data_IF_065662867737
#
_entry.id   IF_065662867737
#
_cell.length_a   1.000
_cell.length_b   1.000
_cell.length_c   1.000
_cell.angle_alpha   90.00
_cell.angle_beta   90.00
_cell.angle_gamma   90.00
#
_symmetry.space_group_name_H-M   'P 1'
#
loop_
_entity.id
_entity.type
_entity.pdbx_description
1 polymer ?
#
# COMPACT_ATOMS: atom_id res chain seq x y z
N UNK A 1 -15.72 -16.50 7.68
CA UNK A 1 -16.40 -15.48 8.80
C UNK A 1 -15.42 -14.32 8.50
N UNK A 2 -15.93 -13.36 8.29
CA UNK A 2 -15.44 -12.40 8.25
C UNK A 2 -15.55 -11.54 9.61
N UNK A 3 -14.38 -10.33 10.55
CA UNK A 3 -13.80 -9.96 11.36
C UNK A 3 -14.57 -8.77 11.42
N UNK A 4 -15.46 -8.44 10.01
CA UNK A 4 -16.04 -7.09 10.35
C UNK A 4 -17.43 -7.20 11.34
N UNK A 5 -17.17 -6.39 12.15
CA UNK A 5 -18.44 -5.94 13.35
C UNK A 5 -19.67 -5.10 13.18
N UNK A 6 -19.15 -3.99 12.16
CA UNK A 6 -20.43 -3.23 11.67
C UNK A 6 -20.23 -2.51 10.28
N UNK A 7 -21.15 -1.90 9.99
CA UNK A 7 -20.79 -1.22 8.56
C UNK A 7 -21.67 -0.39 8.55
N UNK A 8 -21.48 1.45 8.84
CA UNK A 8 -22.54 2.33 8.23
C UNK A 8 -22.14 2.83 7.14
N UNK A 9 -23.27 3.41 6.66
CA UNK A 9 -23.21 4.14 5.27
C UNK A 9 -23.52 5.75 5.34
N UNK A 10 -22.76 6.25 4.92
CA UNK A 10 -23.34 7.46 4.90
C UNK A 10 -23.89 8.38 3.60
N UNK A 11 -24.94 9.36 3.61
CA UNK A 11 -24.92 10.32 2.19
C UNK A 11 -23.54 11.13 2.11
N UNK A 12 -23.33 12.01 1.60
CA UNK A 12 -22.56 13.48 1.33
C UNK A 12 -23.14 14.32 2.57
N UNK A 13 -23.95 14.61 3.18
CA UNK A 13 -24.36 15.11 4.35
C UNK A 13 -24.34 14.78 5.59
N UNK A 14 -23.44 13.12 5.66
CA UNK A 14 -23.71 12.68 6.71
C UNK A 14 -24.71 11.99 7.68
N UNK A 15 -25.57 11.90 6.85
CA UNK A 15 -26.51 11.55 7.25
C UNK A 15 -26.91 9.84 6.77
N UNK A 16 -26.88 9.08 8.15
CA UNK A 16 -26.77 7.59 8.31
C UNK A 16 -27.83 6.88 7.15
N UNK A 17 -27.34 6.05 5.99
CA UNK A 17 -28.24 5.14 5.27
C UNK A 17 -28.22 4.32 5.41
N UNK A 18 -27.45 3.32 5.66
CA UNK A 18 -27.60 2.04 5.91
C UNK A 18 -26.59 1.80 7.24
N UNK A 19 -27.26 0.94 8.25
CA UNK A 19 -26.16 0.35 9.12
C UNK A 19 -26.36 -1.23 9.19
N UNK A 20 -25.35 -2.22 9.04
CA UNK A 20 -25.37 -3.33 9.15
C UNK A 20 -24.06 -3.67 10.01
N UNK A 21 -25.04 -4.29 11.46
CA UNK A 21 -24.01 -4.93 12.55
C UNK A 21 -24.09 -6.53 12.67
N UNK A 22 -23.28 -6.92 12.88
CA UNK A 22 -23.37 -7.95 12.72
C UNK A 22 -22.93 -8.67 14.26
N UNK A 23 -24.11 -9.53 14.69
CA UNK A 23 -24.76 -9.74 16.23
C UNK A 23 -25.98 -9.04 16.81
N UNK A 24 -25.92 -9.26 18.18
CA UNK A 24 -26.96 -8.78 18.51
C UNK A 24 -26.69 -7.82 19.47
N UNK A 25 -27.70 -6.78 20.01
CA UNK A 25 -27.65 -5.37 21.04
C UNK A 25 -27.87 -5.60 21.94
N UNK A 26 -27.12 -5.39 23.07
CA UNK A 26 -27.57 -5.32 24.48
C UNK A 26 -29.07 -4.67 24.90
N UNK A 27 -28.99 -4.14 26.18
CA UNK A 27 -30.34 -3.80 26.98
C UNK A 27 -30.04 -2.07 26.50
N UNK A 28 -28.80 -1.50 26.30
CA UNK A 28 -27.92 -0.52 26.43
C UNK A 28 -28.65 0.07 24.75
N UNK A 29 -28.50 -0.99 23.53
CA UNK A 29 -28.34 -0.49 22.39
C UNK A 29 -27.02 -0.54 22.17
N UNK A 30 -26.33 -0.92 22.53
CA UNK A 30 -24.94 -1.30 21.81
C UNK A 30 -24.53 -2.92 21.16
N UNK A 31 -23.87 -2.77 20.21
CA UNK A 31 -23.73 -3.88 19.89
C UNK A 31 -22.46 -5.37 20.69
N UNK A 32 -23.32 -6.51 20.97
CA UNK A 32 -22.23 -7.30 22.21
C UNK A 32 -21.17 -7.96 21.48
N UNK A 33 -20.54 -7.62 20.71
CA UNK A 33 -19.12 -7.86 19.73
C UNK A 33 -18.54 -6.50 19.56
N UNK A 34 -18.96 -5.24 19.99
CA UNK A 34 -18.28 -3.99 19.83
C UNK A 34 -17.66 -3.76 21.40
N UNK A 35 -15.94 -3.67 21.26
CA UNK A 35 -15.28 -3.46 22.76
C UNK A 35 -15.14 -4.76 23.53
N UNK A 36 -15.24 -5.85 23.47
CA UNK A 36 -14.89 -7.24 23.86
C UNK A 36 -13.81 -6.80 24.58
N UNK A 37 -12.96 -7.29 25.27
CA UNK A 37 -11.55 -7.30 26.01
C UNK A 37 -10.65 -8.10 25.20
N UNK A 38 -11.10 -9.14 24.88
CA UNK A 38 -9.70 -10.08 23.59
C UNK A 38 -9.99 -9.84 22.13
N UNK A 39 -10.27 -8.56 22.31
CA UNK A 39 -10.30 -8.04 20.82
C UNK A 39 -9.80 -6.80 20.75
N UNK A 40 -8.54 -6.30 19.39
CA UNK A 40 -8.81 -5.09 19.66
C UNK A 40 -9.57 -4.77 18.15
N UNK A 41 -9.68 -3.45 17.42
CA UNK A 41 -10.60 -2.99 16.72
C UNK A 41 -10.18 -1.91 16.08
N UNK A 42 -9.91 -2.16 14.85
CA UNK A 42 -9.38 -1.37 13.68
C UNK A 42 -10.91 -0.94 12.89
N UNK A 43 -11.04 0.46 12.74
CA UNK A 43 -11.91 1.34 11.97
C UNK A 43 -11.30 1.51 10.63
N UNK A 44 -11.94 1.58 9.20
CA UNK A 44 -11.92 1.85 8.18
C UNK A 44 -12.78 2.85 7.66
N UNK A 45 -12.32 3.60 7.25
CA UNK A 45 -13.28 4.83 6.10
C UNK A 45 -12.76 4.95 4.95
N UNK A 46 -13.80 4.83 3.69
CA UNK A 46 -13.80 4.83 2.31
C UNK A 46 -15.03 5.57 1.77
N UNK A 47 -14.52 6.28 0.75
CA UNK A 47 -15.50 7.34 -0.22
C UNK A 47 -16.45 6.25 -1.04
N UNK A 48 -17.61 6.31 -0.97
CA UNK A 48 -18.70 5.47 -1.57
C UNK A 48 -18.83 6.19 -3.52
N UNK A 49 -18.85 5.57 -4.20
CA UNK A 49 -18.78 6.30 -5.84
C UNK A 49 -20.07 5.50 -6.46
N UNK A 50 -21.03 6.40 -7.09
CA UNK A 50 -21.31 5.67 -8.36
C UNK A 50 -21.05 6.16 -10.01
N UNK A 51 -21.11 5.30 -10.76
CA UNK A 51 -20.89 5.50 -11.98
C UNK A 51 -21.97 6.38 -13.07
N UNK A 52 -22.25 7.33 -12.97
CA UNK A 52 -23.22 7.97 -13.34
C UNK A 52 -23.14 8.18 -15.18
N UNK A 53 -23.76 7.88 -15.88
CA UNK A 53 -24.20 8.30 -17.59
C UNK A 53 -24.89 9.45 -17.57
N UNK A 54 -24.91 10.65 -18.35
CA UNK A 54 -25.68 11.37 -19.28
C UNK A 54 -26.57 11.22 -19.96
N UNK A 55 -25.86 10.23 -21.17
CA UNK A 55 -26.86 9.31 -22.07
C UNK A 55 -26.33 8.10 -22.34
N UNK A 56 -27.60 7.12 -23.08
CA UNK A 56 -26.88 5.97 -23.16
C UNK A 56 -24.97 6.22 -24.08
N UNK A 57 -24.85 7.00 -24.91
CA UNK A 57 -23.55 7.75 -25.30
C UNK A 57 -22.46 8.35 -24.66
N UNK A 58 -22.86 8.80 -23.44
CA UNK A 58 -21.76 9.35 -22.57
C UNK A 58 -20.96 8.16 -22.03
N UNK A 59 -19.71 8.34 -22.24
CA UNK A 59 -18.65 7.63 -20.80
C UNK A 59 -19.62 8.28 -19.27
N UNK A 60 -19.20 6.75 -18.38
CA UNK A 60 -19.99 6.97 -16.93
C UNK A 60 -18.74 8.08 -16.42
N UNK A 61 -19.08 8.93 -15.52
CA UNK A 61 -18.57 9.55 -14.55
C UNK A 61 -18.89 9.50 -12.98
N UNK A 62 -17.31 9.21 -12.44
CA UNK A 62 -17.14 9.01 -11.24
C UNK A 62 -17.87 9.73 -10.52
N UNK A 63 -18.81 9.29 -9.27
CA UNK A 63 -19.29 11.02 -8.89
C UNK A 63 -19.34 10.26 -7.13
N UNK A 64 -18.80 11.01 -6.31
CA UNK A 64 -19.20 10.45 -5.25
C UNK A 64 -20.42 10.61 -4.31
N UNK A 65 -20.78 9.82 -3.44
CA UNK A 65 -22.31 9.46 -3.10
C UNK A 65 -22.26 9.35 -1.58
N UNK A 66 -21.19 8.87 -1.17
CA UNK A 66 -20.82 9.40 0.34
C UNK A 66 -19.55 8.92 0.97
N UNK A 67 -19.82 8.26 1.91
CA UNK A 67 -18.79 7.45 2.90
C UNK A 67 -19.13 6.07 3.52
N UNK A 68 -18.51 5.28 3.61
CA UNK A 68 -18.94 4.37 4.69
C UNK A 68 -17.58 3.83 5.58
N UNK A 69 -17.87 3.76 6.91
CA UNK A 69 -17.20 3.16 7.59
C UNK A 69 -17.37 1.45 8.40
N UNK A 70 -16.26 0.99 8.53
CA UNK A 70 -16.46 -0.34 9.13
C UNK A 70 -15.33 -0.76 9.70
N UNK A 71 -16.18 -1.50 10.94
CA UNK A 71 -15.12 -1.88 12.24
C UNK A 71 -14.57 -2.97 12.39
N UNK A 72 -13.89 -3.07 12.09
CA UNK A 72 -12.96 -4.90 12.03
C UNK A 72 -12.37 -5.46 13.03
N UNK A 73 -12.59 -6.72 13.96
CA UNK A 73 -11.82 -7.23 15.25
C UNK A 73 -10.58 -8.09 14.46
N UNK A 74 -9.90 -8.03 15.93
CA UNK A 74 -8.71 -8.84 15.74
C UNK A 74 -8.57 -9.56 17.02
N UNK A 75 -9.02 -10.67 16.97
CA UNK A 75 -8.20 -11.43 18.26
C UNK A 75 -6.60 -10.83 18.88
N UNK A 76 -6.74 -10.76 20.21
CA UNK A 76 -5.18 -10.31 20.65
C UNK A 76 -4.22 -11.40 20.78
N UNK A 77 -4.47 -12.51 20.92
CA UNK A 77 -3.84 -14.22 20.99
C UNK A 77 -3.56 -14.77 19.59
N UNK A 78 -4.75 -14.94 19.03
CA UNK A 78 -4.30 -15.39 17.85
C UNK A 78 -4.85 -15.13 16.71
N UNK A 79 -4.05 -15.38 15.38
CA UNK A 79 -4.73 -14.98 14.18
C UNK A 79 -6.05 -15.57 13.60
N UNK A 80 -6.75 -14.68 12.79
CA UNK A 80 -7.93 -15.90 11.82
C UNK A 80 -6.97 -16.28 11.06
N UNK A 81 -7.95 -17.12 10.47
CA UNK A 81 -7.54 -18.31 9.52
C UNK A 81 -6.85 -17.48 8.27
N UNK A 82 -7.65 -16.45 7.64
CA UNK A 82 -7.28 -16.11 6.58
C UNK A 82 -5.98 -15.21 6.54
N UNK A 83 -5.61 -14.10 7.74
CA UNK A 83 -4.28 -13.92 7.25
C UNK A 83 -3.35 -14.86 8.09
N UNK A 84 -3.45 -15.28 9.10
CA UNK A 84 -2.31 -16.90 9.08
C UNK A 84 -2.01 -17.39 8.00
N UNK A 85 -2.80 -18.05 6.67
CA UNK A 85 -2.25 -18.21 5.72
C UNK A 85 -1.60 -17.61 4.48
N UNK A 86 -2.08 -16.47 4.59
CA UNK A 86 -1.29 -15.04 4.06
C UNK A 86 0.06 -14.81 4.36
N UNK A 87 0.29 -14.98 5.82
CA UNK A 87 1.35 -14.62 6.68
C UNK A 87 2.05 -15.87 6.01
N UNK A 88 2.08 -17.38 5.85
CA UNK A 88 2.65 -18.55 5.87
C UNK A 88 2.96 -18.61 4.12
N UNK A 89 2.22 -17.61 3.58
CA UNK A 89 2.61 -17.80 1.50
C UNK A 89 3.50 -16.94 1.86
N UNK A 90 3.30 -15.46 2.32
CA UNK A 90 4.55 -14.93 2.26
C UNK A 90 5.64 -14.66 3.22
N UNK A 91 5.57 -15.58 3.78
CA UNK A 91 7.27 -16.64 4.62
C UNK A 91 7.97 -17.36 3.91
N UNK A 92 6.77 -17.61 2.73
CA UNK A 92 7.40 -18.85 2.04
C UNK A 92 8.30 -18.46 1.12
N UNK A 93 7.19 -17.17 0.33
CA UNK A 93 7.97 -16.53 -0.56
C UNK A 93 9.13 -16.03 -0.48
N UNK A 94 9.34 -15.26 0.90
CA UNK A 94 10.73 -14.39 0.77
C UNK A 94 11.70 -15.82 1.22
N UNK A 95 11.17 -16.66 1.62
CA UNK A 95 11.96 -18.05 1.88
C UNK A 95 13.00 -18.04 0.03
N UNK A 96 11.97 -18.29 -0.43
CA UNK A 96 12.03 -18.88 -1.67
C UNK A 96 13.28 -18.23 -2.56
N UNK A 97 12.80 -16.81 -2.45
CA UNK A 97 13.24 -15.63 -2.82
C UNK A 97 15.13 -15.86 -2.58
N UNK A 98 14.79 -15.94 -1.03
CA UNK A 98 16.35 -16.09 -0.25
C UNK A 98 17.53 -17.43 -1.10
N UNK A 99 16.76 -18.16 -1.34
CA UNK A 99 16.58 -19.42 -1.71
C UNK A 99 17.43 -19.60 -3.33
N UNK A 100 17.29 -18.82 -4.26
CA UNK A 100 17.05 -18.51 -5.47
C UNK A 100 18.24 -17.39 -5.84
N UNK A 101 18.71 -16.42 -4.42
CA UNK A 101 19.20 -15.39 -4.73
C UNK A 101 20.69 -16.17 -4.38
N UNK A 102 21.08 -17.17 -3.52
CA UNK A 102 21.94 -18.28 -3.45
C UNK A 102 22.12 -19.09 -4.20
N UNK A 103 21.37 -19.42 -5.63
CA UNK A 103 21.32 -20.88 -6.43
C UNK A 103 22.18 -19.89 -7.37
N UNK A 104 23.15 -20.97 -7.59
CA UNK A 104 24.02 -20.74 -9.08
C UNK A 104 24.01 -21.47 -10.44
N UNK A 105 22.69 -22.06 -10.47
CA UNK A 105 22.05 -23.16 -11.28
C UNK A 105 21.49 -22.08 -11.95
N UNK A 106 21.41 -21.69 -13.52
CA UNK A 106 20.50 -21.30 -13.99
C UNK A 106 19.11 -22.09 -13.91
N UNK A 107 18.64 -23.25 -14.37
CA UNK A 107 17.63 -24.00 -14.46
C UNK A 107 17.46 -23.88 -12.75
N UNK A 108 18.16 -24.35 -11.80
CA UNK A 108 17.11 -24.10 -9.94
C UNK A 108 16.46 -22.93 -10.15
N UNK A 109 17.49 -21.60 -10.80
CA UNK A 109 16.99 -20.62 -10.18
C UNK A 109 15.58 -19.72 -10.95
N UNK A 110 15.41 -20.10 -12.12
CA UNK A 110 14.94 -20.25 -13.20
C UNK A 110 13.27 -21.47 -12.31
N UNK A 111 13.11 -22.45 -11.54
CA UNK A 111 12.80 -23.33 -10.97
C UNK A 111 12.17 -22.63 -9.71
N UNK A 112 12.85 -22.21 -8.99
CA UNK A 112 12.51 -21.39 -7.50
C UNK A 112 12.26 -19.63 -8.26
N UNK A 113 12.48 -19.16 -9.46
CA UNK A 113 11.85 -17.93 -10.14
C UNK A 113 10.34 -18.36 -10.28
N UNK A 114 10.14 -19.55 -10.71
CA UNK A 114 8.35 -19.40 -11.41
C UNK A 114 7.70 -20.17 -9.48
N UNK A 115 8.03 -20.57 -8.80
CA UNK A 115 7.82 -21.30 -7.26
C UNK A 115 7.42 -19.61 -6.48
N UNK A 116 8.07 -18.56 -6.04
CA UNK A 116 7.92 -17.61 -5.78
C UNK A 116 6.75 -16.55 -6.48
N UNK A 117 6.43 -16.77 -7.55
CA UNK A 117 5.63 -16.21 -8.76
C UNK A 117 4.55 -16.81 -8.15
N UNK A 118 4.22 -18.18 -8.46
CA UNK A 118 3.30 -19.26 -8.14
C UNK A 118 2.77 -18.37 -6.68
N UNK A 119 3.37 -17.90 -5.96
CA UNK A 119 2.86 -18.21 -4.09
C UNK A 119 2.50 -16.61 -4.29
N UNK A 120 2.63 -15.74 -5.09
CA UNK A 120 2.37 -14.19 -5.18
C UNK A 120 1.36 -14.07 -5.81
N UNK A 121 1.07 -15.16 -7.00
CA UNK A 121 -0.31 -14.89 -7.48
C UNK A 121 -1.11 -15.67 -6.63
N UNK A 122 -0.85 -16.61 -6.04
CA UNK A 122 -1.89 -17.19 -5.16
C UNK A 122 -2.81 -16.20 -3.77
N UNK A 123 -1.53 -15.52 -2.95
CA UNK A 123 -1.69 -14.82 -2.32
C UNK A 123 -2.99 -13.41 -2.69
N UNK A 124 -1.97 -13.27 -3.85
CA UNK A 124 -3.03 -12.30 -4.40
C UNK A 124 -4.68 -12.45 -5.01
N UNK A 125 -4.99 -13.54 -5.43
CA UNK A 125 -5.83 -14.37 -6.01
C UNK A 125 -7.01 -14.32 -4.37
N UNK A 126 -6.16 -14.51 -3.44
CA UNK A 126 -7.47 -14.29 -2.14
C UNK A 126 -8.04 -12.91 -1.93
N UNK A 127 -7.38 -12.38 -2.10
CA UNK A 127 -7.78 -10.55 -2.11
C UNK A 127 -8.66 -10.28 -3.37
N UNK A 128 -8.62 -11.00 -4.39
CA UNK A 128 -8.86 -10.41 -5.77
C UNK A 128 -10.48 -11.39 -5.38
N UNK A 129 -10.16 -12.94 -4.58
CA UNK A 129 -11.82 -13.13 -4.43
C UNK A 129 -12.84 -12.56 -3.29
N UNK A 130 -12.06 -12.35 -2.43
CA UNK A 130 -13.05 -10.88 -1.44
C UNK A 130 -13.62 -10.33 -2.50
N UNK A 131 -13.09 -9.68 -3.24
CA UNK A 131 -14.38 -8.58 -4.04
C UNK A 131 -15.12 -9.45 -5.16
N UNK A 132 -15.03 -10.43 -5.56
CA UNK A 132 -15.54 -11.29 -6.46
C UNK A 132 -17.08 -11.68 -5.95
N UNK A 133 -18.47 -11.26 -6.48
CA UNK A 133 -19.18 -11.48 -6.30
C UNK A 133 -19.65 -12.84 -6.74
N UNK A 134 -18.98 -13.02 -7.61
CA UNK A 134 -18.91 -15.30 -7.21
C UNK A 134 -18.30 -16.04 -6.67
N UNK A 135 -17.65 -15.17 -5.98
CA UNK A 135 -16.40 -16.25 -4.96
C UNK A 135 -17.62 -16.23 -3.54
N UNK A 136 -17.16 -17.72 -3.28
CA UNK A 136 -17.74 -18.23 -2.34
C UNK A 136 -17.15 -17.42 -0.65
N UNK A 137 -15.51 -16.54 -0.88
CA UNK A 137 -15.35 -15.54 -0.01
C UNK A 137 -15.53 -14.21 0.13
N UNK A 138 -16.74 -13.43 -1.23
CA UNK A 138 -16.87 -12.51 -0.88
C UNK A 138 -17.30 -11.47 -0.20
N UNK A 139 -16.33 -10.58 0.13
CA UNK A 139 -16.74 -9.96 1.50
C UNK A 139 -16.32 -8.49 0.80
N UNK A 140 -17.58 -7.26 0.29
CA UNK A 140 -17.11 -6.29 -0.64
C UNK A 140 -16.27 -5.12 0.13
N UNK A 141 -16.80 -5.22 1.55
CA UNK A 141 -16.28 -4.39 2.75
C UNK A 141 -14.67 -4.57 2.95
N UNK A 142 -14.46 -5.77 3.45
CA UNK A 142 -13.10 -6.19 3.33
C UNK A 142 -11.96 -5.66 2.18
N UNK A 143 -12.73 -5.80 1.24
CA UNK A 143 -11.92 -5.63 0.17
C UNK A 143 -11.37 -3.78 -0.47
N UNK A 144 -12.90 -3.21 -0.23
CA UNK A 144 -13.07 -2.46 -0.11
C UNK A 144 -11.94 -1.25 0.85
N UNK A 145 -11.98 -2.06 1.77
CA UNK A 145 -11.10 -1.16 3.03
C UNK A 145 -9.40 -1.51 2.87
N UNK A 146 -9.38 -2.98 2.30
CA UNK A 146 -7.74 -3.07 2.08
C UNK A 146 -7.52 -2.21 0.61
N UNK A 147 -8.35 -1.60 0.14
CA UNK A 147 -7.92 -0.84 -1.53
C UNK A 147 -7.77 0.38 -0.78
N UNK A 148 -8.91 0.93 0.52
CA UNK A 148 -8.76 2.32 1.35
C UNK A 148 -7.47 2.46 2.04
N UNK A 149 -6.82 1.34 2.69
CA UNK A 149 -6.02 1.78 3.72
C UNK A 149 -4.69 1.40 2.84
N UNK A 150 -4.44 0.68 1.28
CA UNK A 150 -3.12 1.05 0.17
C UNK A 150 -2.98 2.61 -0.05
N UNK A 151 -4.51 3.09 0.05
CA UNK A 151 -4.33 4.62 -0.81
C UNK A 151 -3.91 5.39 0.47
N UNK A 152 -4.26 4.97 2.03
CA UNK A 152 -3.74 6.02 2.89
C UNK A 152 -1.99 5.71 3.04
N UNK A 153 -1.79 4.41 2.69
CA UNK A 153 -0.06 3.89 3.08
C UNK A 153 0.91 4.84 1.80
N UNK A 154 -0.15 4.89 1.01
CA UNK A 154 0.82 5.48 -0.49
C UNK A 154 0.36 7.04 0.25
N UNK A 155 -0.24 7.66 0.60
CA UNK A 155 -0.57 9.55 0.96
C UNK A 155 0.40 9.76 2.25
N UNK A 156 0.64 8.51 3.36
CA UNK A 156 1.55 8.46 4.09
C UNK A 156 3.48 8.42 3.70
N UNK A 157 3.56 7.36 2.47
CA UNK A 157 5.02 7.26 1.98
C UNK A 157 5.26 8.75 1.12
N UNK A 158 4.35 9.71 0.81
CA UNK A 158 3.89 10.66 -0.08
C UNK A 158 4.87 11.99 0.78
N UNK A 159 4.08 12.11 2.02
CA UNK A 159 4.05 12.64 2.49
C UNK A 159 5.43 13.30 3.73
N UNK A 160 6.00 11.96 4.57
CA UNK A 160 6.75 11.54 5.00
C UNK A 160 8.27 12.03 3.91
N UNK A 161 8.26 11.51 2.45
CA UNK A 161 9.38 11.71 1.58
C UNK A 161 9.41 13.24 1.41
N UNK A 162 8.55 14.00 1.58
CA UNK A 162 8.19 15.49 1.55
C UNK A 162 8.78 16.09 2.24
N UNK A 163 8.12 15.50 3.59
CA UNK A 163 8.35 16.44 5.17
C UNK A 163 10.00 16.01 5.45
N UNK A 164 10.49 14.91 5.18
CA UNK A 164 11.72 14.54 5.55
C UNK A 164 12.82 14.93 4.84
N UNK A 165 12.91 14.56 3.32
CA UNK A 165 13.92 15.03 2.50
C UNK A 165 13.00 16.30 1.08
N UNK A 166 12.17 17.36 1.97
CA UNK A 166 11.97 18.57 1.17
C UNK A 166 13.30 19.19 0.92
N UNK A 167 12.63 20.61 1.04
CA UNK A 167 14.23 21.47 1.40
C UNK A 167 15.07 21.67 2.39
N UNK A 168 15.86 20.33 2.73
CA UNK A 168 16.67 20.28 3.91
C UNK A 168 18.13 19.68 3.44
N UNK A 169 18.81 19.54 4.30
CA UNK A 169 20.33 18.99 4.83
C UNK A 169 20.23 17.30 4.52
N UNK A 170 20.93 16.72 3.77
CA UNK A 170 21.02 15.07 4.50
C UNK A 170 22.64 15.26 4.08
N UNK A 171 22.86 14.11 5.23
CA UNK A 171 23.98 13.38 5.38
C UNK A 171 23.97 12.22 4.63
N UNK A 172 25.09 12.15 3.84
CA UNK A 172 25.23 10.51 3.36
C UNK A 172 26.29 9.94 3.46
N UNK A 173 26.42 8.21 3.29
CA UNK A 173 27.57 7.48 4.08
C UNK A 173 28.63 8.05 2.96
N UNK A 174 28.65 8.22 2.17
CA UNK A 174 29.71 7.64 0.72
C UNK A 174 29.88 9.39 0.30
N UNK A 175 28.94 10.12 -0.02
CA UNK A 175 29.23 11.44 -0.50
C UNK A 175 28.81 12.56 0.25
N UNK A 176 28.88 12.62 1.58
CA UNK A 176 29.26 13.71 2.94
C UNK A 176 27.42 14.61 2.60
N UNK A 177 27.61 15.68 2.76
CA UNK A 177 25.81 16.42 3.14
C UNK A 177 25.50 16.97 1.54
N UNK A 178 24.53 16.72 1.40
CA UNK A 178 23.49 17.19 -0.28
C UNK A 178 22.58 18.00 0.28
N UNK A 179 21.85 19.22 -0.09
CA UNK A 179 20.57 19.33 -0.38
C UNK A 179 19.90 18.39 -1.11
N UNK A 180 18.85 18.23 -0.24
CA UNK A 180 17.44 17.34 -0.57
C UNK A 180 15.90 18.59 -1.44
N UNK A 181 15.66 18.24 -2.37
CA UNK A 181 14.05 19.04 -2.36
C UNK A 181 13.28 17.94 -3.34
N UNK A 182 12.79 16.96 -1.91
CA UNK A 182 11.89 15.91 -2.68
C UNK A 182 10.37 16.20 -3.25
N UNK A 183 10.45 15.63 -4.55
CA UNK A 183 8.74 15.91 -4.94
C UNK A 183 8.53 14.39 -5.49
N UNK A 184 7.08 14.36 -5.26
CA UNK A 184 6.52 13.29 -5.71
C UNK A 184 5.81 13.53 -6.66
N UNK A 185 6.22 12.27 -7.86
CA UNK A 185 6.25 12.03 -8.95
C UNK A 185 4.31 11.41 -9.61
N UNK A 186 4.76 10.29 -8.86
CA UNK A 186 3.90 9.36 -9.37
C UNK A 186 3.71 8.39 -8.19
N UNK A 187 2.17 7.76 -7.82
CA UNK A 187 2.61 6.43 -7.68
C UNK A 187 1.13 5.75 -7.87
N UNK A 188 1.03 4.67 -7.91
CA UNK A 188 0.44 3.58 -8.44
C UNK A 188 -0.22 2.22 -7.74
N UNK A 189 -0.95 2.33 -6.85
CA UNK A 189 -1.51 1.29 -6.02
C UNK A 189 -0.75 0.77 -4.84
N UNK A 190 0.50 0.29 -5.12
CA UNK A 190 2.00 -0.22 -3.88
C UNK A 190 3.19 0.99 -3.96
N UNK A 191 3.13 1.64 -5.02
CA UNK A 191 4.20 1.89 -5.01
C UNK A 191 4.51 3.63 -5.69
N UNK A 192 5.11 4.75 -4.69
CA UNK A 192 5.59 6.02 -5.12
C UNK A 192 6.68 6.26 -5.71
N UNK A 193 6.81 7.11 -6.80
CA UNK A 193 7.97 7.40 -7.31
C UNK A 193 8.37 9.18 -7.39
N UNK A 194 9.63 9.45 -6.79
CA UNK A 194 9.58 10.78 -6.63
C UNK A 194 11.02 10.86 -6.85
N UNK A 195 11.46 12.75 -7.07
CA UNK A 195 12.96 12.37 -7.34
C UNK A 195 13.49 13.43 -5.88
N UNK A 196 14.78 13.75 -5.58
CA UNK A 196 15.33 14.44 -4.57
C UNK A 196 15.63 15.55 -4.85
N UNK A 197 15.74 16.02 -5.95
CA UNK A 197 16.43 17.28 -6.92
C UNK A 197 17.42 17.58 -6.26
N UNK A 198 18.49 16.78 -5.86
CA UNK A 198 19.98 16.39 -5.50
C UNK A 198 20.71 18.18 -5.43
N UNK A 199 21.11 18.97 -4.78
CA UNK A 199 21.82 20.01 -4.75
C UNK A 199 23.06 19.96 -4.03
N UNK A 200 24.19 20.20 -4.31
CA UNK A 200 25.59 20.72 -3.53
C UNK A 200 25.27 21.43 -2.76
N UNK A 201 25.72 21.20 -1.72
CA UNK A 201 25.71 22.45 -0.48
C UNK A 201 26.39 23.58 -0.62
N UNK A 202 27.67 23.92 -1.20
CA UNK A 202 28.50 25.20 -1.36
C UNK A 202 28.37 26.28 -2.64
N UNK A 203 28.28 25.43 -3.80
CA UNK A 203 27.80 25.83 -5.02
C UNK A 203 26.27 25.94 -5.54
N UNK A 204 25.37 25.44 -4.47
CA UNK A 204 23.82 25.05 -4.63
C UNK A 204 23.54 24.72 -5.97
N UNK A 205 24.53 23.72 -6.56
CA UNK A 205 24.40 23.81 -8.56
C UNK A 205 23.71 22.15 -8.10
N UNK A 206 22.95 21.81 -9.09
CA UNK A 206 22.42 20.56 -9.49
C UNK A 206 23.71 19.42 -9.19
N UNK A 207 23.56 18.49 -8.84
CA UNK A 207 24.08 17.22 -8.73
C UNK A 207 23.47 16.43 -10.03
N UNK A 208 24.55 15.74 -10.87
CA UNK A 208 24.14 15.44 -11.90
C UNK A 208 24.93 13.47 -11.97
N UNK A 209 24.37 13.44 -12.98
CA UNK A 209 25.00 12.28 -13.57
C UNK A 209 24.73 10.58 -12.76
N UNK A 210 25.96 9.91 -12.75
CA UNK A 210 26.21 8.75 -11.94
C UNK A 210 26.47 9.27 -9.99
N UNK A 211 27.12 10.08 -9.55
CA UNK A 211 26.80 10.51 -8.52
C UNK A 211 25.72 10.74 -7.60
N UNK A 212 24.51 11.76 -8.57
CA UNK A 212 23.41 11.90 -8.35
C UNK A 212 22.59 10.56 -8.09
N UNK A 213 22.78 9.46 -8.95
CA UNK A 213 21.84 8.23 -9.28
C UNK A 213 22.51 7.41 -7.81
N UNK A 214 23.45 7.29 -7.55
CA UNK A 214 23.99 6.73 -6.33
C UNK A 214 23.81 7.21 -5.08
N UNK A 215 23.59 8.18 -4.81
CA UNK A 215 23.35 9.42 -3.60
C UNK A 215 21.67 8.83 -3.60
N UNK A 216 20.92 8.94 -4.31
CA UNK A 216 19.49 8.51 -5.16
C UNK A 216 19.19 7.21 -4.21
N UNK A 217 19.71 6.25 -4.92
CA UNK A 217 19.54 5.34 -4.08
C UNK A 217 20.05 5.13 -2.44
N UNK A 218 21.41 5.75 -2.37
CA UNK A 218 21.61 5.50 -0.81
C UNK A 218 19.89 6.33 0.13
N UNK A 219 20.11 7.36 -0.42
CA UNK A 219 18.46 8.07 0.32
C UNK A 219 17.35 7.47 0.37
N UNK A 220 17.04 6.75 -1.16
CA UNK A 220 16.02 5.95 -1.26
C UNK A 220 15.63 4.57 -0.28
N UNK A 221 17.06 4.27 -0.25
CA UNK A 221 16.91 2.85 1.09
C UNK A 221 16.88 3.64 2.10
N UNK A 222 17.18 4.44 2.54
CA UNK A 222 17.29 5.17 3.97
C UNK A 222 15.84 5.66 4.35
N UNK A 223 14.75 6.28 3.22
CA UNK A 223 13.63 6.50 3.29
C UNK A 223 12.75 5.52 3.60
N UNK A 224 12.93 4.28 2.99
CA UNK A 224 12.32 3.01 3.13
C UNK A 224 12.48 2.43 4.35
N UNK A 225 13.58 2.30 5.26
CA UNK A 225 13.53 2.18 6.13
C UNK A 225 12.66 3.15 7.08
N UNK A 226 13.36 4.17 7.06
CA UNK A 226 12.52 4.85 8.17
C UNK A 226 11.25 5.28 8.14
N UNK A 227 10.43 5.00 6.52
CA UNK A 227 9.28 4.42 6.74
C UNK A 227 8.62 3.41 7.13
N UNK A 228 9.41 2.62 6.82
CA UNK A 228 8.65 0.98 7.35
C UNK A 228 9.11 1.37 9.02
N UNK A 229 9.15 2.09 10.31
CA UNK A 229 9.73 2.17 11.12
C UNK A 229 8.25 2.73 11.74
N UNK A 230 7.55 3.12 10.87
CA UNK A 230 6.59 3.65 11.37
C UNK A 230 4.99 2.82 10.76
N UNK A 231 5.04 2.11 10.59
CA UNK A 231 4.07 1.12 9.78
C UNK A 231 4.27 -0.44 10.54
N UNK A 232 2.71 -0.11 10.73
CA UNK A 232 2.24 -1.64 11.25
C UNK A 232 2.37 -2.75 10.45
N UNK A 233 3.44 -3.41 11.21
CA UNK A 233 3.48 -4.74 10.61
C UNK A 233 2.37 -6.01 10.28
N UNK A 234 2.58 -5.96 8.59
CA UNK A 234 3.71 -6.61 8.28
C UNK A 234 3.75 -5.50 7.03
N UNK A 235 3.21 -4.14 7.13
CA UNK A 235 3.33 -3.19 6.16
C UNK A 235 5.04 -3.43 6.25
N UNK A 236 5.44 -2.53 4.58
CA UNK A 236 6.84 -1.73 5.02
C UNK A 236 6.88 -0.97 3.88
N UNK A 237 8.01 -0.72 3.53
CA UNK A 237 8.29 0.29 2.22
C UNK A 237 9.92 -0.27 2.17
N UNK A 238 9.56 -0.73 0.75
CA UNK A 238 11.43 -0.87 -0.15
C UNK A 238 11.46 0.04 -0.81
N UNK A 239 13.09 0.03 -1.17
CA UNK A 239 13.63 0.59 -2.18
C UNK A 239 13.47 -0.35 -3.30
N UNK A 240 12.74 -0.32 -4.62
CA UNK A 240 12.50 -1.11 -5.84
C UNK A 240 13.79 -0.83 -6.51
N UNK A 241 13.75 0.36 -7.16
CA UNK A 241 15.06 0.63 -8.06
C UNK A 241 14.75 2.24 -8.91
N UNK A 242 16.13 2.61 -9.32
CA UNK A 242 16.04 4.06 -9.67
C UNK A 242 16.27 3.83 -11.55
N UNK A 243 16.06 4.81 -11.80
CA UNK A 243 15.07 5.12 -13.36
C UNK A 243 15.99 6.34 -13.50
N UNK A 244 16.44 6.57 -15.08
CA UNK A 244 17.50 7.72 -15.75
C UNK A 244 17.61 7.64 -16.68
N UNK A 245 17.06 8.01 -17.90
CA UNK A 245 15.95 8.92 -17.88
C UNK A 245 14.45 8.01 -17.21
N UNK A 246 13.63 8.85 -16.89
CA UNK A 246 12.41 8.63 -16.74
C UNK A 246 11.19 9.38 -17.61
N UNK A 247 10.05 8.70 -17.62
CA UNK A 247 9.24 9.62 -18.98
C UNK A 247 7.46 8.95 -18.88
N UNK A 248 7.03 9.60 -17.79
CA UNK A 248 5.61 9.47 -17.23
C UNK A 248 4.98 10.16 -18.77
N UNK A 249 3.92 8.98 -19.07
CA UNK A 249 3.39 9.40 -20.36
C UNK A 249 1.87 9.48 -20.24
N UNK A 250 1.36 8.55 -18.88
CA UNK A 250 0.05 8.25 -18.65
C UNK A 250 -0.77 7.32 -17.18
N UNK A 251 -1.42 7.57 -16.33
CA UNK A 251 -1.54 6.60 -15.57
C UNK A 251 -1.18 5.10 -15.83
N UNK A 252 -0.20 4.43 -15.36
CA UNK A 252 0.45 2.85 -15.72
C UNK A 252 1.36 2.64 -16.88
N UNK A 253 1.25 4.24 -17.53
CA UNK A 253 2.38 3.96 -18.28
C UNK A 253 4.18 5.35 -18.52
N UNK A 254 4.70 4.51 -18.05
CA UNK A 254 5.95 5.21 -17.95
C UNK A 254 7.12 4.24 -18.68
N UNK A 255 8.03 4.88 -19.03
CA UNK A 255 9.65 4.25 -19.85
C UNK A 255 10.51 4.87 -18.99
N UNK A 256 11.76 4.31 -18.75
CA UNK A 256 12.60 4.45 -17.66
C UNK A 256 13.82 3.56 -18.06
N UNK A 257 14.85 3.79 -18.06
CA UNK A 257 15.91 2.93 -17.96
C UNK A 257 16.55 3.39 -16.39
N UNK A 258 16.64 1.40 -16.01
CA UNK A 258 17.17 0.79 -15.23
C UNK A 258 18.39 1.00 -14.95
N UNK A 259 18.78 2.17 -13.95
CA UNK A 259 20.08 1.88 -13.37
C UNK A 259 20.85 0.86 -12.09
N UNK A 260 21.34 0.26 -12.02
CA UNK A 260 21.80 -0.68 -11.92
C UNK A 260 23.15 -0.52 -10.71
#
# INVERSE_FOLDING_TARGET
HSSNVWTMEYDLTGKLLEDKTWGERDENGRFIYDNLSDYTYVEVEYDTFAYIRKSAKSAAQKVKTGTKKCRFAEHKDYKAILPSVLEELLSSRKATKKQMAKEDDPFMKNILDKRQLSIKLTANSLYGQCGAKTSTFYEKDVAASTTATGRKLIIYAKNLIEEVYGDTICETKNYGKVRTNAEYIYGDTDSVFFTFNLKDIETNQPIVGKKALEITIELAQEAGELASKFLKNPHDLEYEKTLMPFILLSKKRYVGMLYV
#
